data_IF_508575173058
#
_entry.id   IF_508575173058
#
_cell.length_a   1.000
_cell.length_b   1.000
_cell.length_c   1.000
_cell.angle_alpha   90.00
_cell.angle_beta   90.00
_cell.angle_gamma   90.00
#
_symmetry.space_group_name_H-M   'P 1'
#
loop_
_entity.id
_entity.type
_entity.pdbx_description
1 polymer ?
#
# COMPACT_ATOMS: atom_id res chain seq x y z
N UNK A 1 4.45 -18.23 24.48
CA UNK A 1 4.38 -17.24 23.62
C UNK A 1 2.79 -17.66 23.12
N UNK A 2 2.16 -16.23 22.96
CA UNK A 2 1.27 -16.07 22.48
C UNK A 2 1.74 -15.93 20.88
N UNK A 3 1.06 -16.72 19.93
CA UNK A 3 1.49 -16.31 18.71
C UNK A 3 0.66 -15.04 18.30
N UNK A 4 1.81 -14.31 18.05
CA UNK A 4 1.24 -12.75 17.42
C UNK A 4 0.80 -12.95 15.59
N UNK A 5 -0.34 -12.48 15.42
CA UNK A 5 -0.74 -12.05 14.27
C UNK A 5 0.26 -11.41 13.52
N UNK A 6 0.29 -11.85 12.02
CA UNK A 6 1.01 -11.12 11.62
C UNK A 6 1.35 -9.62 10.99
N UNK A 7 -0.27 -8.86 11.71
CA UNK A 7 0.18 -8.03 11.66
C UNK A 7 1.08 -7.21 13.28
N UNK A 8 0.35 -7.62 13.90
CA UNK A 8 1.38 -7.09 15.40
C UNK A 8 2.84 -7.33 14.84
N UNK A 9 3.04 -8.34 14.36
CA UNK A 9 4.77 -8.87 14.08
C UNK A 9 5.20 -7.51 12.85
N UNK A 10 4.22 -7.24 12.38
CA UNK A 10 4.78 -6.10 11.79
C UNK A 10 4.64 -5.24 12.08
N UNK A 11 3.87 -4.66 13.05
CA UNK A 11 4.33 -3.66 13.90
C UNK A 11 5.35 -3.51 14.93
N UNK A 12 5.98 -4.42 15.10
CA UNK A 12 7.07 -4.99 16.10
C UNK A 12 8.16 -4.27 15.09
N UNK A 13 8.30 -5.11 13.82
CA UNK A 13 9.12 -4.44 13.10
C UNK A 13 8.81 -2.87 12.52
N UNK A 14 8.12 -2.27 12.14
CA UNK A 14 7.95 -0.79 11.98
C UNK A 14 8.84 0.02 13.32
N UNK A 15 8.40 -0.62 14.07
CA UNK A 15 8.70 0.12 15.43
C UNK A 15 10.47 0.29 15.44
N UNK A 16 10.60 -1.43 15.39
CA UNK A 16 12.34 -1.25 15.07
C UNK A 16 13.19 -0.24 13.98
N UNK A 17 12.44 -0.47 12.53
CA UNK A 17 12.91 0.41 11.30
C UNK A 17 12.75 1.79 11.65
N UNK A 18 11.90 2.09 12.53
CA UNK A 18 11.48 3.76 12.83
C UNK A 18 12.32 4.38 14.18
N UNK A 19 13.01 3.18 14.73
CA UNK A 19 14.28 3.33 15.39
C UNK A 19 15.33 3.22 15.22
N UNK A 20 15.72 2.68 14.36
CA UNK A 20 16.94 2.04 13.20
C UNK A 20 17.22 3.79 12.33
N UNK A 21 16.33 4.33 12.27
CA UNK A 21 16.43 5.38 11.15
C UNK A 21 16.41 6.48 11.74
N UNK A 22 16.55 7.15 13.12
CA UNK A 22 17.08 8.13 13.88
C UNK A 22 16.25 8.84 13.86
N UNK A 23 17.19 10.37 14.07
CA UNK A 23 16.58 11.95 13.82
C UNK A 23 16.30 12.07 12.34
N UNK A 24 16.98 11.78 11.34
CA UNK A 24 16.74 12.33 9.51
C UNK A 24 15.90 11.58 8.82
N UNK A 25 14.98 10.47 9.74
CA UNK A 25 13.56 10.27 9.28
C UNK A 25 12.51 11.40 10.11
N UNK A 26 11.95 12.01 8.99
CA UNK A 26 11.15 13.14 9.69
C UNK A 26 9.50 12.44 9.79
N UNK A 27 9.35 11.53 8.95
CA UNK A 27 8.19 10.98 8.82
C UNK A 27 8.27 9.20 8.51
N UNK A 28 7.60 8.43 9.49
CA UNK A 28 7.48 6.66 8.67
C UNK A 28 5.89 6.79 8.64
N UNK A 29 6.02 6.01 7.31
CA UNK A 29 4.81 5.53 6.48
C UNK A 29 4.65 4.49 7.09
N UNK A 30 3.60 3.58 7.61
CA UNK A 30 3.44 2.06 7.94
C UNK A 30 2.47 1.43 6.99
N UNK A 31 2.88 0.44 6.32
CA UNK A 31 1.27 -0.53 5.73
C UNK A 31 1.43 -1.81 6.17
N UNK A 32 0.82 -2.66 5.03
CA UNK A 32 1.08 -4.09 5.42
C UNK A 32 -0.63 -4.34 5.10
N UNK A 33 -0.70 -5.98 5.53
CA UNK A 33 -2.27 -6.12 5.26
C UNK A 33 -2.99 -6.02 5.77
N UNK A 34 -4.36 -5.61 5.48
CA UNK A 34 -5.21 -4.54 6.05
C UNK A 34 -6.63 -4.98 7.04
N UNK A 35 -6.87 -5.89 6.50
CA UNK A 35 -7.74 -7.01 7.75
C UNK A 35 -6.84 -8.57 7.31
N UNK A 36 -6.61 -8.49 8.74
CA UNK A 36 -5.59 -9.97 8.57
C UNK A 36 -6.48 -11.63 8.66
N UNK A 37 -7.93 -11.11 8.98
CA UNK A 37 -8.57 -12.43 8.59
C UNK A 37 -9.16 -12.56 7.20
N UNK A 38 -9.70 -11.82 6.71
CA UNK A 38 -9.99 -11.71 5.28
C UNK A 38 -8.59 -11.70 4.41
N UNK A 39 -7.62 -11.10 4.08
CA UNK A 39 -6.33 -11.50 3.86
C UNK A 39 -6.13 -13.15 4.01
N UNK A 40 -6.05 -13.95 5.29
CA UNK A 40 -6.01 -15.35 5.57
C UNK A 40 -6.52 -16.31 4.42
N UNK A 41 -8.03 -15.68 4.70
CA UNK A 41 -9.30 -16.55 3.75
C UNK A 41 -8.93 -16.62 2.02
N UNK A 42 -8.29 -15.61 1.71
CA UNK A 42 -8.06 -15.63 0.30
C UNK A 42 -7.08 -16.89 -0.37
N UNK A 43 -7.52 -16.92 -1.35
CA UNK A 43 -6.65 -18.03 -2.45
C UNK A 43 -6.75 -17.53 -3.95
N UNK A 44 -5.83 -16.71 -4.66
CA UNK A 44 -4.50 -16.73 -3.87
C UNK A 44 -4.60 -15.17 -2.73
N UNK A 45 -3.25 -15.11 -2.10
CA UNK A 45 -3.34 -13.87 -1.24
C UNK A 45 -2.53 -13.27 -2.18
N UNK A 46 -2.67 -11.95 -1.91
CA UNK A 46 -1.89 -10.56 -3.14
C UNK A 46 -0.94 -10.06 -1.82
N UNK A 47 -0.09 -9.64 -2.96
CA UNK A 47 0.76 -8.31 -2.38
C UNK A 47 0.93 -7.47 -3.37
N UNK A 48 0.81 -6.45 -2.91
CA UNK A 48 0.93 -4.99 -3.60
C UNK A 48 2.30 -4.40 -3.26
N UNK A 49 3.41 -4.19 -4.25
CA UNK A 49 4.60 -3.89 -3.48
C UNK A 49 4.70 -2.76 -4.45
N UNK A 50 4.77 -1.33 -3.36
CA UNK A 50 5.19 -0.08 -4.03
C UNK A 50 6.53 0.00 -3.92
N UNK A 51 6.75 1.11 -4.69
CA UNK A 51 8.23 1.53 -4.67
C UNK A 51 8.38 2.57 -3.38
N UNK A 52 7.54 3.63 -3.00
CA UNK A 52 7.55 4.62 -2.64
C UNK A 52 5.49 5.03 -2.28
N UNK A 53 5.36 5.42 -0.55
CA UNK A 53 4.44 5.95 -0.34
C UNK A 53 3.93 7.56 -1.35
N UNK A 54 2.73 8.02 -1.70
CA UNK A 54 2.70 9.08 -2.43
C UNK A 54 2.15 9.83 -1.56
N UNK A 55 3.21 10.94 -0.92
CA UNK A 55 3.27 11.83 0.51
C UNK A 55 4.06 12.94 -0.14
N UNK A 56 2.79 14.24 -0.47
CA UNK A 56 3.06 15.25 -0.99
C UNK A 56 3.32 16.26 0.11
N UNK A 57 3.26 16.09 1.52
CA UNK A 57 3.06 16.68 2.38
C UNK A 57 4.37 16.17 3.46
N UNK A 58 4.75 15.62 3.46
CA UNK A 58 5.81 14.95 4.33
C UNK A 58 6.32 15.11 5.53
N UNK A 59 5.15 15.90 6.11
CA UNK A 59 5.08 16.08 7.97
C UNK A 59 4.35 15.03 8.41
N UNK A 60 3.33 14.11 8.45
CA UNK A 60 3.02 13.02 9.46
C UNK A 60 2.83 11.56 8.91
N UNK A 61 3.25 10.99 10.05
CA UNK A 61 3.42 9.84 10.46
C UNK A 61 1.56 9.11 9.92
N UNK A 62 1.63 8.28 8.74
CA UNK A 62 0.12 7.22 8.64
C UNK A 62 0.61 6.18 8.44
N UNK A 63 -0.80 5.41 8.62
CA UNK A 63 -1.04 3.90 7.86
C UNK A 63 -1.69 3.51 6.86
N UNK A 64 -0.91 2.96 5.95
CA UNK A 64 -2.20 2.74 4.29
C UNK A 64 -3.29 1.69 4.86
N UNK A 65 -2.87 0.90 6.30
CA UNK A 65 -4.28 -0.28 6.57
C UNK A 65 -5.32 0.89 6.94
N UNK A 66 -4.78 1.66 7.93
CA UNK A 66 -5.87 2.65 8.23
C UNK A 66 -7.05 3.51 7.26
N UNK A 67 -6.08 4.19 6.57
CA UNK A 67 -6.10 4.98 5.33
C UNK A 67 -7.21 4.16 4.53
N UNK A 68 -6.37 3.20 3.94
CA UNK A 68 -7.56 1.98 2.57
C UNK A 68 -8.53 1.45 3.65
N UNK A 69 -8.28 1.14 4.76
CA UNK A 69 -10.07 0.86 5.21
C UNK A 69 -11.13 1.94 5.27
N UNK A 70 -10.78 2.85 5.52
CA UNK A 70 -11.57 4.07 5.50
C UNK A 70 -11.67 4.91 4.49
N UNK A 71 -11.14 5.26 3.47
CA UNK A 71 -11.41 5.68 2.28
C UNK A 71 -10.80 5.14 0.94
N UNK A 72 -11.49 5.06 0.05
CA UNK A 72 -10.96 4.47 -1.14
C UNK A 72 -11.10 6.07 -2.26
N UNK A 73 -11.05 6.82 -2.04
CA UNK A 73 -11.10 7.96 -2.88
C UNK A 73 -9.06 8.35 -3.26
N UNK A 74 -8.92 7.90 -2.77
CA UNK A 74 -7.08 7.74 -3.35
C UNK A 74 -7.17 7.24 -4.74
N UNK A 75 -6.41 7.95 -5.37
CA UNK A 75 -5.93 6.63 -7.15
C UNK A 75 -5.74 5.86 -6.98
N UNK A 76 -4.61 5.71 -5.77
CA UNK A 76 -3.31 4.67 -5.98
C UNK A 76 -4.71 3.66 -5.58
N UNK A 77 -5.28 3.46 -4.20
CA UNK A 77 -6.28 2.78 -3.52
C UNK A 77 -6.95 2.05 -4.43
N UNK A 78 -8.22 2.87 -5.45
CA UNK A 78 -8.70 2.71 -6.70
C UNK A 78 -8.16 1.76 -7.22
N UNK A 79 -6.74 1.72 -7.58
CA UNK A 79 -6.21 1.23 -8.34
C UNK A 79 -5.59 -0.80 -7.99
N UNK A 80 -5.17 -0.38 -7.24
CA UNK A 80 -5.27 -1.57 -6.07
C UNK A 80 -6.22 -2.64 -5.45
N UNK A 81 -7.54 -1.27 -5.75
CA UNK A 81 -8.83 -2.14 -5.31
C UNK A 81 -9.07 -2.98 -6.53
N UNK A 82 -9.26 -2.19 -8.06
CA UNK A 82 -9.60 -2.73 -9.27
C UNK A 82 -9.37 -4.24 -9.81
N UNK A 83 -7.82 -4.44 -9.37
CA UNK A 83 -6.91 -5.31 -9.96
C UNK A 83 -6.82 -6.40 -8.70
N UNK A 84 -6.79 -6.38 -7.39
CA UNK A 84 -7.45 -7.07 -6.34
C UNK A 84 -8.89 -7.72 -6.48
N UNK A 85 -9.66 -7.37 -6.57
CA UNK A 85 -11.00 -7.65 -7.27
C UNK A 85 -10.69 -8.45 -8.49
N UNK A 86 -10.10 -7.97 -9.70
CA UNK A 86 -10.00 -8.65 -11.03
C UNK A 86 -9.02 -9.98 -10.58
N UNK A 87 -8.38 -9.68 -9.65
CA UNK A 87 -7.81 -11.51 -9.50
C UNK A 87 -8.09 -11.88 -8.72
N UNK A 88 -8.93 -11.64 -7.46
CA UNK A 88 -9.39 -12.53 -6.60
C UNK A 88 -10.28 -13.10 -7.10
N UNK A 89 -11.40 -12.70 -8.33
CA UNK A 89 -12.79 -13.24 -9.04
C UNK A 89 -12.35 -13.49 -10.34
N UNK A 90 -11.25 -13.90 -10.45
CA UNK A 90 -11.19 -15.05 -11.88
C UNK A 90 -11.36 -13.62 -13.48
N UNK A 91 -10.81 -12.05 -13.05
CA UNK A 91 -10.96 -11.53 -14.02
C UNK A 91 -12.42 -11.10 -14.85
N UNK A 92 -13.45 -10.45 -14.05
CA UNK A 92 -14.49 -10.45 -14.41
C UNK A 92 -14.36 -9.29 -15.34
N UNK A 93 -15.63 -9.21 -16.26
CA UNK A 93 -16.00 -7.71 -17.35
C UNK A 93 -15.37 -6.72 -16.87
N UNK A 94 -14.81 -5.69 -17.47
CA UNK A 94 -14.25 -4.57 -16.93
C UNK A 94 -15.21 -3.64 -16.01
N UNK A 95 -16.48 -3.42 -16.97
CA UNK A 95 -17.59 -2.64 -16.24
C UNK A 95 -17.64 -3.04 -14.60
N UNK A 96 -17.72 -4.33 -14.32
CA UNK A 96 -17.48 -4.63 -13.27
C UNK A 96 -16.45 -4.64 -12.48
N UNK A 97 -15.26 -4.96 -12.52
CA UNK A 97 -13.78 -4.21 -12.28
C UNK A 97 -13.74 -2.64 -12.14
N UNK A 98 -13.90 -2.26 -12.71
CA UNK A 98 -13.70 -0.69 -12.98
C UNK A 98 -14.41 -0.01 -11.67
N UNK A 99 -15.78 -0.32 -11.29
CA UNK A 99 -16.23 0.14 -9.94
C UNK A 99 -16.98 -0.96 -9.26
N UNK A 100 -15.72 -2.33 -8.25
CA UNK A 100 -15.78 -3.12 -7.53
C UNK A 100 -16.65 -3.17 -6.29
N UNK A 101 -17.58 -4.36 -6.41
CA UNK A 101 -19.33 -3.90 -5.71
C UNK A 101 -18.60 -4.26 -4.83
N UNK A 102 -17.45 -4.72 -3.65
CA UNK A 102 -16.83 -5.08 -2.62
C UNK A 102 -15.75 -4.39 -2.24
N UNK A 103 -15.05 -3.95 -1.36
CA UNK A 103 -13.84 -3.51 -1.11
C UNK A 103 -12.91 -4.70 -1.05
N UNK A 104 -12.38 -4.80 -2.13
CA UNK A 104 -11.31 -5.73 -2.12
C UNK A 104 -9.42 -5.58 -1.76
N UNK A 105 -9.81 -3.82 -1.11
CA UNK A 105 -8.49 -3.75 -0.55
C UNK A 105 -8.04 -4.60 0.70
N UNK A 106 -9.40 -4.72 1.55
CA UNK A 106 -9.48 -5.68 2.67
C UNK A 106 -8.53 -7.13 2.90
N UNK A 107 -9.08 -7.35 1.17
CA UNK A 107 -8.63 -9.02 1.04
C UNK A 107 -7.28 -9.20 0.92
N UNK A 108 -6.25 -8.22 1.17
CA UNK A 108 -4.64 -7.78 0.62
C UNK A 108 -4.10 -7.01 1.43
N UNK A 109 -2.59 -7.63 0.75
CA UNK A 109 -1.45 -6.82 2.24
C UNK A 109 -0.67 -5.49 0.30
N UNK A 110 -0.46 -4.58 1.20
CA UNK A 110 -0.11 -3.82 0.49
C UNK A 110 1.67 -3.66 1.42
N UNK A 111 2.61 -3.07 0.79
CA UNK A 111 3.91 -3.06 1.02
C UNK A 111 4.78 -1.85 0.04
N UNK A 112 4.94 -0.69 0.87
CA UNK A 112 6.20 0.14 0.20
C UNK A 112 7.41 -0.42 0.62
N UNK A 113 8.56 -0.58 -0.37
CA UNK A 113 10.13 -0.62 -0.31
C UNK A 113 10.41 0.39 0.42
N UNK A 114 10.36 1.82 0.13
CA UNK A 114 10.84 2.96 1.19
C UNK A 114 8.96 3.40 2.18
N UNK A 115 10.05 3.38 3.36
CA UNK A 115 8.87 3.72 4.46
C UNK A 115 8.75 5.56 4.30
N UNK A 116 9.46 6.16 3.83
CA UNK A 116 9.39 8.14 3.27
C UNK A 116 8.66 8.33 2.01
N UNK A 117 7.95 9.35 1.81
CA UNK A 117 7.48 9.63 0.96
C UNK A 117 8.16 10.02 0.11
N UNK A 118 8.51 9.67 -0.94
CA UNK A 118 8.99 9.78 -2.50
C UNK A 118 9.44 11.33 -2.99
N UNK A 119 10.10 12.16 -3.28
CA UNK A 119 10.21 13.05 -4.51
C UNK A 119 9.85 12.47 -5.92
N UNK A 120 9.19 12.95 -6.57
CA UNK A 120 8.85 12.84 -7.97
C UNK A 120 9.35 13.79 -8.53
N UNK A 121 10.51 14.21 -8.73
CA UNK A 121 10.88 15.21 -9.63
C UNK A 121 10.91 14.50 -11.66
N UNK A 122 10.05 14.74 -12.24
CA UNK A 122 10.04 15.29 -13.66
C UNK A 122 11.12 15.66 -14.25
N UNK A 123 12.13 15.69 -14.64
CA UNK A 123 12.98 16.23 -15.21
C UNK A 123 12.82 16.23 -16.70
N UNK A 124 12.01 17.24 -17.04
CA UNK A 124 11.48 17.48 -18.63
C UNK A 124 12.11 17.29 -19.30
N UNK A 125 13.86 17.84 -18.88
CA UNK A 125 14.33 18.12 -20.66
C UNK A 125 15.12 16.35 -20.36
N UNK A 126 15.41 15.72 -19.77
CA UNK A 126 15.59 14.13 -19.92
C UNK A 126 14.67 13.14 -20.65
N UNK A 127 13.46 13.74 -20.05
CA UNK A 127 12.48 13.34 -20.96
C UNK A 127 12.45 13.10 -22.60
N UNK A 128 12.79 14.82 -22.68
CA UNK A 128 13.01 14.75 -24.25
C UNK A 128 13.82 14.44 -25.26
N UNK A 129 15.13 14.27 -24.42
CA UNK A 129 16.60 13.83 -24.48
C UNK A 129 16.64 12.44 -24.74
N UNK A 130 15.69 11.47 -24.20
CA UNK A 130 15.33 9.89 -24.76
C UNK A 130 14.17 9.65 -25.74
N UNK A 131 13.04 10.81 -26.09
CA UNK A 131 11.90 10.51 -26.83
C UNK A 131 12.44 10.91 -28.23
N UNK A 132 13.43 11.29 -28.88
CA UNK A 132 14.12 11.13 -30.12
C UNK A 132 14.76 9.67 -30.40
#
# INVERSE_FOLDING_TARGET
>A
MTDLGKTARLDELFGRWRAAYGAECRHFISDGIIDEELYEAQQPRLLFLGKDPNDQSGEEDWDFREEWAQDQLWTHARQVNRWAYGILNGFPPWEQAKEPPENALLKVACMNVKKTGGAGTAVADDIRHHAE
#
